data_IF_073805480016
#
_entry.id   IF_073805480016
#
_cell.length_a   1.000
_cell.length_b   1.000
_cell.length_c   1.000
_cell.angle_alpha   90.00
_cell.angle_beta   90.00
_cell.angle_gamma   90.00
#
_symmetry.space_group_name_H-M   'P 1'
#
loop_
_entity.id
_entity.type
_entity.pdbx_description
1 polymer ?
#
# COMPACT_ATOMS: atom_id res chain seq x y z
N UNK A 1 -7.80 14.31 5.32
CA UNK A 1 -8.38 13.10 5.64
C UNK A 1 -9.54 13.43 6.96
N UNK A 2 -10.31 13.06 6.92
CA UNK A 2 -11.58 13.62 7.96
C UNK A 2 -11.34 12.10 9.55
N UNK A 3 -11.10 12.92 10.22
CA UNK A 3 -11.29 12.15 11.60
C UNK A 3 -12.32 10.88 11.30
N UNK A 4 -13.91 11.03 11.06
CA UNK A 4 -14.69 9.94 10.56
C UNK A 4 -13.27 9.06 9.56
N UNK A 5 -13.15 9.28 8.90
CA UNK A 5 -12.51 8.57 7.35
C UNK A 5 -11.57 7.77 8.24
N UNK A 6 -10.63 8.05 9.01
CA UNK A 6 -9.64 7.40 9.77
C UNK A 6 -10.22 6.46 11.01
N UNK A 7 -11.52 6.50 11.21
CA UNK A 7 -12.26 6.00 12.62
C UNK A 7 -12.36 4.56 11.68
N UNK A 8 -12.81 5.04 9.86
CA UNK A 8 -13.29 3.66 9.71
C UNK A 8 -12.09 2.30 9.13
N UNK A 9 -11.09 3.43 9.01
CA UNK A 9 -10.18 2.78 8.06
C UNK A 9 -9.06 1.98 8.96
N UNK A 10 -8.94 2.27 10.06
CA UNK A 10 -8.17 2.05 10.85
C UNK A 10 -8.28 0.53 11.32
N UNK A 11 -9.39 -0.18 11.99
CA UNK A 11 -8.93 -1.49 12.53
C UNK A 11 -8.59 -2.25 11.09
N UNK A 12 -9.19 -1.73 9.88
CA UNK A 12 -8.53 -3.23 8.49
C UNK A 12 -7.08 -2.42 8.25
N UNK A 13 -6.87 -1.51 8.43
CA UNK A 13 -5.43 -0.90 7.94
C UNK A 13 -4.43 -1.81 9.09
N UNK A 14 -5.03 -1.76 10.63
CA UNK A 14 -4.10 -2.65 11.91
C UNK A 14 -4.41 -4.10 10.92
N UNK A 15 -5.11 -4.82 10.40
CA UNK A 15 -4.97 -6.10 10.32
C UNK A 15 -4.32 -6.45 8.76
N UNK A 16 -4.11 -5.28 8.41
CA UNK A 16 -3.11 -5.42 7.06
C UNK A 16 -1.69 -5.36 7.68
N UNK A 17 -1.38 -4.04 8.90
CA UNK A 17 0.13 -4.11 9.34
C UNK A 17 0.28 -5.37 10.02
N UNK A 18 -0.63 -6.33 10.98
CA UNK A 18 0.03 -7.58 11.29
C UNK A 18 0.42 -8.41 10.34
N UNK A 19 0.91 -8.49 8.92
CA UNK A 19 1.38 -8.60 8.10
C UNK A 19 2.56 -8.02 7.19
N UNK A 20 2.28 -6.86 7.50
CA UNK A 20 3.32 -5.86 6.81
C UNK A 20 4.80 -5.76 7.90
N UNK A 21 4.84 -6.34 8.23
CA UNK A 21 6.78 -6.95 8.41
C UNK A 21 7.00 -6.55 10.03
N UNK A 22 5.99 -5.66 10.50
CA UNK A 22 6.37 -4.84 11.39
C UNK A 22 6.89 -3.49 11.63
N UNK A 23 7.29 -2.73 10.19
CA UNK A 23 7.90 -1.43 10.04
C UNK A 23 6.93 -0.61 10.88
N UNK A 24 5.96 -0.33 10.87
CA UNK A 24 4.93 0.80 11.39
C UNK A 24 4.00 0.71 12.20
N UNK A 25 3.79 1.14 13.12
CA UNK A 25 2.03 1.56 13.98
C UNK A 25 0.94 1.99 13.25
N UNK A 26 0.05 1.87 13.51
CA UNK A 26 -1.25 2.71 13.31
C UNK A 26 -1.05 4.16 13.22
N UNK A 27 -0.58 4.84 14.20
CA UNK A 27 -0.24 6.05 14.24
C UNK A 27 0.71 6.42 13.32
N UNK A 28 1.97 5.62 13.11
CA UNK A 28 3.36 5.95 12.22
C UNK A 28 2.28 6.45 10.87
N UNK A 29 1.41 5.35 10.55
CA UNK A 29 0.65 5.64 8.99
C UNK A 29 -0.13 6.86 9.04
N UNK A 30 -0.83 7.25 10.20
CA UNK A 30 -1.73 8.13 10.31
C UNK A 30 -0.91 9.27 10.70
N UNK A 31 0.46 9.48 10.78
CA UNK A 31 1.45 10.55 10.97
C UNK A 31 2.14 10.95 9.61
N UNK A 32 2.09 9.99 8.57
CA UNK A 32 2.41 9.39 7.63
C UNK A 32 1.50 10.07 6.15
N UNK A 33 0.78 10.19 6.58
CA UNK A 33 -0.51 10.66 5.62
C UNK A 33 -1.04 12.34 6.40
N UNK A 34 -0.59 12.77 7.55
CA UNK A 34 -0.95 13.63 7.58
C UNK A 34 0.03 15.15 7.38
N UNK A 35 1.26 14.08 6.77
CA UNK A 35 2.46 15.15 6.69
C UNK A 35 2.60 14.66 5.17
N UNK A 36 1.79 14.05 3.99
CA UNK A 36 1.35 14.06 3.03
C UNK A 36 2.77 12.95 2.33
N UNK A 37 3.62 12.59 3.00
CA UNK A 37 4.17 10.95 2.93
C UNK A 37 3.61 9.75 2.51
N UNK A 38 2.09 9.55 2.66
CA UNK A 38 1.66 8.91 2.30
C UNK A 38 0.32 9.65 2.10
N UNK A 39 -0.69 8.35 1.07
CA UNK A 39 -2.02 8.89 0.99
C UNK A 39 -2.73 7.68 1.26
N UNK A 40 -3.98 8.38 1.70
CA UNK A 40 -5.11 6.59 2.15
C UNK A 40 -6.03 6.96 0.62
N UNK A 41 -6.09 5.73 0.37
CA UNK A 41 -7.73 5.89 -0.62
C UNK A 41 -8.71 4.63 0.23
N UNK A 42 -9.65 5.59 -0.11
CA UNK A 42 -10.80 4.78 0.70
C UNK A 42 -11.90 4.59 -0.29
N UNK A 43 -13.07 3.64 -0.21
CA UNK A 43 -13.49 2.70 -0.51
C UNK A 43 -14.93 2.41 0.19
N UNK A 44 -15.90 1.95 -0.08
CA UNK A 44 -16.91 1.67 0.75
C UNK A 44 -16.53 0.51 2.01
N UNK A 45 -16.08 -0.33 1.41
CA UNK A 45 -15.46 -1.61 1.82
C UNK A 45 -14.07 -1.51 1.91
N UNK A 46 -13.76 -0.83 1.36
CA UNK A 46 -11.70 -1.10 1.39
C UNK A 46 -10.80 0.24 1.63
N UNK A 47 -9.84 0.03 2.16
CA UNK A 47 -9.07 0.88 2.27
C UNK A 47 -7.30 0.29 1.53
N UNK A 48 -7.09 1.47 1.01
CA UNK A 48 -5.28 0.94 0.59
C UNK A 48 -4.71 2.26 0.79
N UNK A 49 -3.27 2.03 1.34
CA UNK A 49 -2.19 3.12 1.69
C UNK A 49 -1.46 2.69 0.58
N UNK A 50 -0.83 4.10 -0.09
CA UNK A 50 0.37 4.69 -0.70
C UNK A 50 1.38 5.60 -0.47
N UNK A 51 2.56 5.26 -1.08
CA UNK A 51 3.74 6.29 -0.92
C UNK A 51 4.44 6.08 -2.22
N UNK A 52 4.84 7.22 -2.43
CA UNK A 52 5.57 7.56 -4.05
C UNK A 52 7.33 7.59 -3.58
N UNK A 53 7.40 7.06 -3.96
CA UNK A 53 8.93 6.51 -4.08
C UNK A 53 10.22 6.96 -4.91
N UNK A 54 11.44 7.34 -4.63
CA UNK A 54 11.86 8.29 -5.85
C UNK A 54 13.10 7.60 -5.77
N UNK A 55 13.48 6.81 -6.92
CA UNK A 55 15.17 6.30 -7.64
C UNK A 55 15.79 7.54 -8.01
N UNK A 56 16.80 7.50 -8.05
CA UNK A 56 17.97 8.36 -9.15
C UNK A 56 17.55 8.47 -10.44
N UNK A 57 16.55 7.47 -11.03
CA UNK A 57 16.66 7.64 -12.31
C UNK A 57 14.93 6.99 -12.53
N UNK A 58 14.34 6.66 -11.51
CA UNK A 58 12.79 6.24 -11.52
C UNK A 58 11.87 7.07 -10.32
N UNK A 59 10.77 6.59 -10.37
CA UNK A 59 9.39 7.40 -9.40
C UNK A 59 8.58 6.11 -9.56
N UNK A 60 8.21 5.60 -8.75
CA UNK A 60 7.31 5.02 -8.36
C UNK A 60 6.34 5.03 -7.27
N UNK A 61 4.96 4.01 -7.76
CA UNK A 61 3.45 4.44 -6.59
C UNK A 61 4.09 3.27 -6.02
N UNK A 62 4.43 3.12 -4.34
CA UNK A 62 4.29 1.45 -3.83
C UNK A 62 3.07 1.76 -2.94
N UNK A 63 2.56 0.53 -2.67
CA UNK A 63 1.21 0.22 -2.35
C UNK A 63 1.56 -0.74 -0.98
N UNK A 64 1.59 -0.36 -0.31
CA UNK A 64 2.01 -1.19 1.24
C UNK A 64 0.97 -1.89 2.35
N UNK A 65 -0.49 -1.50 2.28
CA UNK A 65 -1.30 -1.75 3.28
C UNK A 65 -2.08 -1.59 1.96
N UNK A 66 -3.31 -2.94 1.73
CA UNK A 66 -4.59 -3.09 1.56
C UNK A 66 -5.10 -3.73 2.19
N UNK A 67 -6.74 -3.52 2.34
CA UNK A 67 -7.43 -4.30 3.56
C UNK A 67 -9.38 -3.79 2.68
N UNK A 68 -9.49 -4.92 3.19
CA UNK A 68 -11.35 -4.84 2.92
C UNK A 68 -11.72 -5.91 1.79
N UNK A 69 -12.75 -5.03 1.19
CA UNK A 69 -13.28 -5.85 -0.14
C UNK A 69 -12.06 -6.06 -1.38
N UNK A 70 -11.94 -7.58 -1.86
CA UNK A 70 -10.93 -7.41 -2.80
C UNK A 70 -11.17 -6.88 -3.91
N UNK A 71 -12.71 -7.33 -4.38
CA UNK A 71 -13.05 -6.70 -5.76
C UNK A 71 -13.24 -5.31 -5.68
N UNK A 72 -13.42 -4.36 -4.97
CA UNK A 72 -13.19 -3.14 -4.82
C UNK A 72 -11.96 -2.39 -4.97
N UNK A 73 -11.00 -3.39 -4.03
CA UNK A 73 -9.63 -2.79 -3.92
C UNK A 73 -9.06 -2.59 -5.79
N UNK A 74 -9.76 -3.83 -6.47
CA UNK A 74 -8.76 -4.10 -7.83
C UNK A 74 -9.97 -3.60 -8.57
N UNK A 75 -11.21 -3.24 -8.35
CA UNK A 75 -11.79 -2.50 -9.72
C UNK A 75 -12.19 -1.30 -9.37
N UNK A 76 -11.66 -0.41 -8.39
CA UNK A 76 -11.88 1.00 -8.11
C UNK A 76 -10.98 1.77 -7.58
N UNK A 77 -10.40 1.29 -6.09
CA UNK A 77 -9.13 1.69 -5.58
C UNK A 77 -7.91 1.67 -6.44
N UNK A 78 -7.45 0.72 -6.85
CA UNK A 78 -6.23 0.21 -7.37
C UNK A 78 -5.77 1.24 -8.78
N UNK A 79 -6.55 0.83 -9.75
CA UNK A 79 -7.18 2.57 -11.14
C UNK A 79 -6.92 3.79 -10.86
N UNK A 80 -7.68 4.05 -9.50
CA UNK A 80 -8.03 5.15 -8.77
C UNK A 80 -6.43 5.73 -9.14
N UNK A 81 -6.02 5.06 -8.22
CA UNK A 81 -4.18 5.33 -7.48
C UNK A 81 -3.15 5.56 -9.40
N UNK A 82 -3.59 3.82 -9.62
CA UNK A 82 -2.53 4.17 -11.34
C UNK A 82 -2.57 5.48 -11.83
N UNK A 83 -3.89 5.85 -11.80
CA UNK A 83 -4.20 6.84 -13.02
C UNK A 83 -3.50 8.29 -11.71
N UNK A 84 -3.80 8.62 -10.81
CA UNK A 84 -3.09 9.81 -10.09
C UNK A 84 -1.31 8.96 -10.31
N UNK A 85 -0.93 8.22 -10.04
CA UNK A 85 0.30 8.10 -9.84
C UNK A 85 1.07 8.25 -11.39
N UNK A 86 0.14 8.21 -12.10
CA UNK A 86 1.12 8.84 -13.97
C UNK A 86 0.44 10.13 -13.76
N UNK A 87 -0.36 10.62 -13.22
CA UNK A 87 -0.02 11.87 -13.33
C UNK A 87 0.87 12.80 -12.56
N UNK A 88 1.21 12.09 -11.46
CA UNK A 88 2.21 12.62 -10.29
C UNK A 88 3.45 12.60 -11.20
N UNK A 89 3.85 11.50 -12.31
CA UNK A 89 5.07 11.36 -12.98
C UNK A 89 5.72 9.88 -12.16
N UNK A 90 5.31 9.25 -11.71
CA UNK A 90 5.34 7.34 -11.51
C UNK A 90 5.19 6.99 -13.07
N UNK A 91 6.50 5.87 -13.04
CA UNK A 91 6.44 5.16 -13.83
C UNK A 91 6.23 3.72 -13.80
N UNK A 92 5.82 3.18 -12.88
CA UNK A 92 5.22 2.20 -12.25
C UNK A 92 4.95 1.76 -11.00
N UNK A 93 3.89 0.73 -10.76
CA UNK A 93 3.26 0.32 -9.63
C UNK A 93 3.80 -0.48 -8.77
N UNK A 94 4.18 -0.81 -7.59
CA UNK A 94 4.53 -1.98 -7.10
C UNK A 94 3.67 -2.09 -5.40
N UNK A 95 3.50 -3.41 -5.20
CA UNK A 95 2.70 -4.08 -4.31
C UNK A 95 3.65 -4.86 -3.16
N UNK A 96 3.69 -4.18 -1.80
CA UNK A 96 4.46 -5.03 -0.94
C UNK A 96 3.20 -6.20 -0.33
N UNK A 97 2.94 -7.34 -0.46
CA UNK A 97 2.04 -7.88 -0.01
C UNK A 97 2.15 -9.86 -0.38
N UNK A 98 1.45 -10.51 0.85
CA UNK A 98 1.41 -11.78 0.30
C UNK A 98 1.06 -12.20 -1.23
N UNK A 99 1.96 -13.50 -1.68
CA UNK A 99 2.09 -14.33 -2.82
C UNK A 99 0.39 -14.16 -3.46
N UNK A 100 -0.44 -14.03 -2.93
CA UNK A 100 -2.28 -14.45 -3.42
C UNK A 100 -2.16 -13.03 -4.30
N UNK A 101 -1.95 -12.07 -4.20
CA UNK A 101 -1.80 -10.38 -4.71
C UNK A 101 -1.19 -10.78 -6.08
N UNK A 102 0.09 -11.61 -7.00
CA UNK A 102 0.50 -12.06 -7.70
C UNK A 102 -0.81 -12.80 -8.16
N UNK A 103 -1.78 -13.46 -8.35
CA UNK A 103 -2.75 -14.23 -8.88
C UNK A 103 -3.80 -13.05 -9.24
N UNK A 104 -4.18 -12.74 -7.84
CA UNK A 104 -4.93 -11.77 -7.89
C UNK A 104 -4.82 -10.37 -9.50
N UNK A 105 -3.72 -9.89 -9.39
CA UNK A 105 -3.06 -8.64 -10.00
C UNK A 105 -2.96 -9.51 -11.55
N UNK A 106 -2.19 -10.47 -11.96
CA UNK A 106 -2.29 -10.75 -13.44
C UNK A 106 -2.59 -10.41 -14.47
N UNK A 107 -4.18 -10.41 -14.45
CA UNK A 107 -5.38 -9.93 -15.44
C UNK A 107 -5.15 -8.43 -15.84
N UNK A 108 -3.85 -7.67 -14.76
CA UNK A 108 -4.35 -6.16 -14.69
C UNK A 108 -3.15 -5.87 -14.82
N UNK A 109 -2.40 -6.93 -15.38
CA UNK A 109 -1.02 -6.52 -16.14
C UNK A 109 0.10 -6.24 -15.01
N UNK A 110 0.07 -6.77 -14.04
CA UNK A 110 0.97 -6.71 -12.50
C UNK A 110 1.95 -8.42 -12.99
N UNK A 111 3.35 -8.18 -13.30
CA UNK A 111 3.51 -8.94 -12.94
C UNK A 111 4.79 -9.12 -11.96
N UNK A 112 5.62 -10.33 -11.28
CA UNK A 112 6.80 -10.14 -10.51
C UNK A 112 7.85 -9.70 -10.71
N UNK A 113 8.47 -8.14 -10.18
CA UNK A 113 9.70 -7.29 -10.89
C UNK A 113 10.78 -8.30 -9.98
N UNK A 114 10.77 -8.66 -8.63
CA UNK A 114 11.87 -8.93 -7.51
C UNK A 114 11.02 -10.19 -6.69
N UNK A 115 11.93 -10.81 -6.04
CA UNK A 115 11.34 -11.75 -4.69
C UNK A 115 11.77 -10.97 -3.35
N UNK A 116 10.98 -9.97 -2.29
CA UNK A 116 12.21 -10.12 -1.17
C UNK A 116 12.29 -10.87 -0.18
N UNK A 117 12.99 -10.95 0.34
CA UNK A 117 14.00 -12.24 1.31
C UNK A 117 14.21 -11.26 2.60
N UNK A 118 13.68 -11.74 3.50
CA UNK A 118 13.97 -10.99 5.13
C UNK A 118 14.56 -12.05 5.91
N UNK A 119 15.67 -11.46 6.74
CA UNK A 119 16.15 -12.20 7.93
C UNK A 119 16.35 -11.71 8.87
N UNK A 120 15.97 -11.89 10.07
CA UNK A 120 15.60 -10.97 11.34
C UNK A 120 16.98 -11.04 11.95
N UNK A 121 17.91 -9.97 12.09
CA UNK A 121 19.13 -9.96 12.58
C UNK A 121 18.59 -9.84 14.45
N UNK A 122 19.48 -10.74 15.25
CA UNK A 122 19.70 -10.63 16.23
C UNK A 122 20.79 -10.09 16.98
N UNK A 123 20.38 -9.27 17.68
CA UNK A 123 21.54 -8.83 19.18
C UNK A 123 22.15 -9.91 18.99
N UNK A 124 23.52 -10.25 19.11
CA UNK A 124 24.29 -11.25 19.66
C UNK A 124 24.80 -10.36 21.34
N UNK A 125 23.95 -10.78 22.31
CA UNK A 125 24.04 -10.68 23.55
C UNK A 125 25.76 -11.08 23.75
#
# INVERSE_FOLDING_TARGET
MSPESWLRAAPALQAALDHAGGTHTLDDVRAMIAAGEAQLWEGEAAWMVTAVENDPRDQRLMIWLAAGDLDELVSRLRPAAERWAKAAGCRRVLIAGRPGWERTLKSHGYAPLARLIAKELQDEL
#
